data_IF_596418819162
#
_entry.id   IF_596418819162
#
_cell.length_a   1.000
_cell.length_b   1.000
_cell.length_c   1.000
_cell.angle_alpha   90.00
_cell.angle_beta   90.00
_cell.angle_gamma   90.00
#
_symmetry.space_group_name_H-M   'P 1'
#
loop_
_entity.id
_entity.type
_entity.pdbx_description
1 polymer ?
#
# COMPACT_ATOMS: atom_id res chain seq x y z
N UNK A 1 -1.38 -29.09 -2.29
CA UNK A 1 -1.59 -27.83 -2.99
C UNK A 1 -1.65 -27.87 -4.59
N UNK A 2 -2.32 -28.18 -4.79
CA UNK A 2 -2.95 -28.90 -6.29
C UNK A 2 -2.15 -28.03 -7.13
N UNK A 3 -1.56 -28.78 -8.69
CA UNK A 3 -1.38 -28.01 -9.56
C UNK A 3 -2.22 -26.72 -10.15
N UNK A 4 -1.90 -25.83 -10.29
CA UNK A 4 -2.70 -24.39 -10.81
C UNK A 4 -2.77 -24.61 -12.46
N UNK A 5 -1.97 -26.14 -12.92
CA UNK A 5 -2.47 -25.98 -14.78
C UNK A 5 -3.26 -26.87 -15.07
N UNK A 6 -2.94 -27.74 -14.26
CA UNK A 6 -4.47 -29.34 -14.57
C UNK A 6 -4.99 -29.33 -13.65
N UNK A 7 -5.15 -28.73 -12.39
CA UNK A 7 -5.98 -29.23 -10.99
C UNK A 7 -5.89 -30.99 -10.78
N UNK A 8 -5.23 -31.31 -11.30
CA UNK A 8 -5.33 -32.86 -11.08
C UNK A 8 -4.82 -33.82 -10.06
N UNK A 9 -3.25 -33.07 -10.12
CA UNK A 9 -2.13 -33.76 -9.23
C UNK A 9 -1.83 -32.67 -8.24
N UNK A 10 -0.85 -32.76 -7.04
CA UNK A 10 -0.47 -32.08 -5.93
C UNK A 10 0.85 -31.22 -6.87
N UNK A 11 0.87 -30.01 -6.84
CA UNK A 11 1.87 -29.20 -7.39
C UNK A 11 3.71 -29.66 -6.33
N UNK A 12 4.52 -29.81 -7.70
CA UNK A 12 5.72 -30.30 -7.40
C UNK A 12 6.97 -28.93 -7.56
N UNK A 13 6.39 -28.24 -7.90
CA UNK A 13 7.63 -27.13 -8.90
C UNK A 13 6.65 -26.09 -8.98
N UNK A 14 7.40 -24.61 -8.70
CA UNK A 14 6.95 -23.62 -9.12
C UNK A 14 7.70 -22.90 -10.36
N UNK A 15 6.95 -22.22 -10.83
CA UNK A 15 7.64 -20.89 -12.20
C UNK A 15 8.04 -19.97 -11.14
N UNK A 16 8.69 -18.94 -12.13
CA UNK A 16 9.32 -17.60 -12.14
C UNK A 16 8.07 -16.27 -11.59
N UNK A 17 6.62 -16.81 -12.54
CA UNK A 17 5.45 -16.27 -12.05
C UNK A 17 5.14 -16.34 -10.82
N UNK A 18 5.29 -17.13 -9.83
CA UNK A 18 4.56 -18.23 -8.79
C UNK A 18 3.61 -19.02 -8.74
N UNK A 19 3.26 -19.31 -10.19
CA UNK A 19 2.37 -20.51 -10.42
C UNK A 19 3.39 -21.73 -10.31
N UNK A 20 2.20 -22.47 -9.22
CA UNK A 20 2.40 -23.96 -8.93
C UNK A 20 2.15 -25.38 -9.94
N UNK A 21 3.14 -25.96 -10.05
CA UNK A 21 2.74 -27.11 -11.31
C UNK A 21 3.03 -28.30 -11.09
N UNK A 22 2.74 -29.65 -11.25
CA UNK A 22 3.04 -30.65 -11.34
C UNK A 22 4.33 -31.51 -11.91
N UNK A 23 4.16 -30.96 -13.16
CA UNK A 23 5.14 -31.72 -14.09
C UNK A 23 5.95 -30.53 -15.16
N UNK A 24 6.42 -30.61 -15.94
CA UNK A 24 7.28 -30.25 -17.29
C UNK A 24 6.24 -30.07 -18.29
N UNK A 25 5.20 -31.00 -18.45
CA UNK A 25 4.13 -30.75 -19.14
C UNK A 25 3.42 -29.66 -18.97
N UNK A 26 3.04 -29.54 -18.01
CA UNK A 26 2.46 -28.37 -17.32
C UNK A 26 2.94 -27.38 -17.57
N UNK A 27 4.18 -27.20 -17.11
CA UNK A 27 5.34 -25.90 -17.21
C UNK A 27 5.44 -25.82 -18.59
N UNK A 28 5.09 -26.10 -19.68
CA UNK A 28 5.03 -25.84 -21.40
C UNK A 28 3.99 -25.45 -21.61
N UNK A 29 2.81 -25.65 -21.06
CA UNK A 29 1.09 -25.43 -21.32
C UNK A 29 1.34 -24.06 -20.77
N UNK A 30 1.41 -24.01 -19.45
CA UNK A 30 1.44 -22.76 -18.73
C UNK A 30 2.64 -21.96 -19.77
N UNK A 31 3.81 -21.81 -19.56
CA UNK A 31 4.39 -21.25 -20.61
C UNK A 31 3.86 -20.91 -21.92
N UNK A 32 3.14 -21.61 -22.56
CA UNK A 32 2.53 -21.10 -24.20
C UNK A 32 1.49 -20.43 -23.64
N UNK A 33 0.40 -20.47 -22.82
CA UNK A 33 -0.21 -19.63 -22.23
C UNK A 33 0.12 -18.01 -21.81
N UNK A 34 0.02 -17.21 -22.77
CA UNK A 34 0.31 -15.82 -22.16
C UNK A 34 0.34 -14.77 -21.07
N UNK A 35 -0.02 -16.02 -20.14
CA UNK A 35 -0.52 -15.21 -18.51
C UNK A 35 1.19 -15.63 -17.75
N UNK A 36 2.13 -16.39 -18.29
CA UNK A 36 3.79 -16.43 -17.47
C UNK A 36 4.55 -15.25 -18.27
N UNK A 37 3.93 -14.54 -18.95
CA UNK A 37 4.94 -12.98 -20.01
C UNK A 37 4.57 -11.96 -19.10
N UNK A 38 3.48 -11.90 -18.32
CA UNK A 38 3.20 -11.00 -17.32
C UNK A 38 4.31 -9.98 -16.26
N UNK A 39 5.76 -10.69 -16.60
CA UNK A 39 6.49 -10.07 -15.59
C UNK A 39 8.09 -9.56 -15.93
N UNK A 40 7.74 -8.98 -17.57
CA UNK A 40 9.13 -8.54 -18.48
C UNK A 40 8.13 -7.36 -18.30
N UNK A 41 9.26 -5.85 -17.87
CA UNK A 41 8.58 -4.58 -17.50
C UNK A 41 8.34 -4.14 -19.16
N UNK A 42 7.51 -3.52 -19.10
CA UNK A 42 7.14 -2.40 -19.93
C UNK A 42 7.59 -0.82 -19.19
N UNK A 43 8.39 -0.11 -19.70
CA UNK A 43 8.16 1.22 -19.05
C UNK A 43 7.14 2.12 -19.86
N UNK A 44 6.00 2.11 -19.32
CA UNK A 44 4.54 3.19 -19.31
C UNK A 44 5.19 4.39 -18.79
N UNK A 45 5.04 5.62 -19.19
CA UNK A 45 4.87 6.84 -19.03
C UNK A 45 3.11 7.07 -18.59
N UNK A 46 3.39 7.43 -17.23
CA UNK A 46 2.04 7.53 -16.31
C UNK A 46 2.19 7.78 -14.97
N UNK A 47 2.32 8.90 -14.51
CA UNK A 47 2.11 9.38 -13.41
C UNK A 47 3.13 9.36 -12.42
N UNK A 48 3.32 9.76 -11.15
CA UNK A 48 4.36 9.84 -9.74
C UNK A 48 3.69 8.31 -9.60
N UNK A 49 4.15 7.18 -9.29
CA UNK A 49 4.11 6.09 -8.50
C UNK A 49 3.51 6.02 -7.56
N UNK A 50 2.61 5.56 -6.77
CA UNK A 50 2.44 5.47 -4.87
C UNK A 50 3.25 4.80 -4.29
N UNK A 51 4.13 3.77 -5.43
CA UNK A 51 5.55 2.86 -4.58
C UNK A 51 6.26 3.62 -4.52
N UNK A 52 6.66 4.80 -5.23
CA UNK A 52 8.13 6.19 -4.39
C UNK A 52 7.93 6.25 -3.10
N UNK A 53 6.33 6.41 -2.36
CA UNK A 53 5.74 6.75 -1.23
C UNK A 53 6.19 6.01 -0.05
N UNK A 54 6.28 4.59 -0.55
CA UNK A 54 6.32 3.02 0.25
C UNK A 54 8.23 2.92 0.49
N UNK A 55 8.71 4.07 -0.17
CA UNK A 55 10.17 3.43 0.12
C UNK A 55 10.89 4.28 1.17
N UNK A 56 10.68 4.74 2.13
CA UNK A 56 10.46 5.41 3.30
C UNK A 56 10.40 4.52 4.21
N UNK A 57 10.63 2.91 4.75
CA UNK A 57 10.18 2.33 5.54
C UNK A 57 11.00 2.24 6.49
N UNK A 58 10.86 3.39 7.22
CA UNK A 58 11.27 3.65 8.63
C UNK A 58 11.19 2.36 9.29
N UNK A 59 11.92 1.97 10.58
CA UNK A 59 11.65 1.25 11.55
C UNK A 59 10.79 1.77 12.46
N UNK A 60 9.65 1.27 12.04
CA UNK A 60 8.70 1.87 13.43
C UNK A 60 7.92 0.47 13.81
N UNK A 61 7.98 0.45 14.88
CA UNK A 61 7.58 -0.90 15.97
C UNK A 61 6.47 -1.45 14.98
N UNK A 62 5.90 -2.38 14.83
CA UNK A 62 4.60 -2.89 14.12
C UNK A 62 3.14 -2.89 14.82
N UNK A 63 3.76 -2.34 15.75
CA UNK A 63 2.59 -2.12 16.87
C UNK A 63 2.42 -0.42 16.68
N UNK A 64 2.86 0.41 16.43
CA UNK A 64 2.80 1.81 16.15
C UNK A 64 2.62 2.14 14.30
N UNK A 65 2.15 1.35 13.78
CA UNK A 65 1.71 0.80 12.23
C UNK A 65 0.69 0.68 11.82
N UNK A 66 -0.37 2.16 11.66
CA UNK A 66 -1.94 1.78 11.26
C UNK A 66 -1.75 0.45 10.42
N UNK A 67 -2.27 -0.56 10.10
CA UNK A 67 -2.61 -1.65 9.26
C UNK A 67 -3.42 -0.92 8.23
N UNK A 68 -3.63 -1.28 6.76
CA UNK A 68 -4.31 -1.00 5.61
C UNK A 68 -5.33 -0.94 5.58
N UNK A 69 -5.85 -1.80 6.57
CA UNK A 69 -7.60 -1.88 6.44
C UNK A 69 -8.29 -0.96 7.35
N UNK A 70 -7.88 -0.57 8.24
CA UNK A 70 -7.74 0.50 8.99
C UNK A 70 -7.59 2.17 8.31
N UNK A 71 -6.83 2.02 7.43
CA UNK A 71 -6.17 3.26 6.13
C UNK A 71 -7.79 3.14 5.64
N UNK A 72 -8.84 2.14 5.12
CA UNK A 72 -9.02 2.22 4.22
C UNK A 72 -10.57 2.83 4.75
N UNK A 73 -10.93 2.80 5.96
CA UNK A 73 -11.99 3.40 6.70
C UNK A 73 -11.92 4.88 6.97
N UNK A 74 -10.97 5.55 6.98
CA UNK A 74 -10.12 6.89 6.37
C UNK A 74 -11.23 7.37 5.31
N UNK A 75 -11.21 6.93 4.27
CA UNK A 75 -12.15 7.00 3.11
C UNK A 75 -13.66 7.40 3.16
N UNK A 76 -14.02 6.57 4.34
CA UNK A 76 -15.49 6.66 4.76
C UNK A 76 -15.38 8.31 5.86
N UNK A 77 -14.91 8.68 5.96
CA UNK A 77 -15.44 10.05 7.00
C UNK A 77 -15.10 11.50 6.16
N UNK A 78 -16.24 11.77 6.60
CA UNK A 78 -16.66 12.86 5.68
C UNK A 78 -15.82 14.18 6.56
N UNK A 79 -15.51 14.04 7.18
CA UNK A 79 -15.01 15.25 8.38
C UNK A 79 -13.42 15.26 7.32
N UNK A 80 -12.39 14.23 7.65
CA UNK A 80 -11.43 13.91 7.04
C UNK A 80 -11.39 14.83 5.46
N UNK A 81 -12.46 14.14 4.78
CA UNK A 81 -12.65 14.81 2.89
C UNK A 81 -12.45 16.21 3.30
N UNK A 82 -13.54 16.52 4.06
CA UNK A 82 -13.94 18.56 4.34
C UNK A 82 -12.21 18.62 4.62
N UNK A 83 -11.53 18.59 5.55
CA UNK A 83 -10.48 19.22 5.88
C UNK A 83 -9.10 19.09 4.71
N UNK A 84 -9.49 17.69 4.00
CA UNK A 84 -8.42 17.58 2.62
C UNK A 84 -9.21 18.29 1.47
N UNK A 85 -10.23 18.96 1.58
CA UNK A 85 -10.10 20.02 0.57
C UNK A 85 -9.35 21.34 0.57
N UNK A 86 -8.48 21.93 1.94
CA UNK A 86 -7.93 22.62 1.99
C UNK A 86 -6.71 22.70 1.20
N UNK A 87 -6.68 23.17 0.08
CA UNK A 87 -5.37 22.98 -0.32
C UNK A 87 -4.26 22.98 0.07
N UNK A 88 -3.76 24.18 1.41
CA UNK A 88 -3.02 24.54 2.32
C UNK A 88 -2.25 22.53 2.61
N UNK A 89 -3.25 22.37 3.68
CA UNK A 89 -3.19 21.07 4.67
C UNK A 89 -2.62 19.82 3.89
N UNK A 90 -2.78 20.01 2.40
CA UNK A 90 -2.43 18.67 1.41
C UNK A 90 -1.27 18.78 0.90
N UNK A 91 -0.96 20.20 1.11
CA UNK A 91 0.93 20.85 0.67
C UNK A 91 1.51 20.22 2.00
N UNK A 92 0.48 20.74 3.42
CA UNK A 92 1.69 20.18 4.60
C UNK A 92 1.63 18.44 4.38
N UNK A 93 0.76 17.58 4.19
CA UNK A 93 0.97 16.18 4.17
C UNK A 93 1.65 16.22 3.07
N UNK A 94 1.81 16.56 2.21
CA UNK A 94 2.33 16.24 0.48
C UNK A 94 4.26 16.20 1.26
N UNK A 95 4.22 17.67 2.08
CA UNK A 95 5.93 17.95 2.24
C UNK A 95 5.94 17.19 3.12
N UNK A 96 5.20 16.49 4.48
CA UNK A 96 5.59 15.75 5.93
C UNK A 96 6.09 14.35 4.54
N UNK A 97 5.45 13.83 3.50
CA UNK A 97 5.52 12.21 3.00
C UNK A 97 7.23 12.43 2.31
N UNK A 98 7.35 13.95 2.24
CA UNK A 98 8.69 13.77 0.80
C UNK A 98 9.98 14.23 1.50
N UNK A 99 9.76 15.04 3.33
CA UNK A 99 11.00 15.02 4.09
C UNK A 99 12.23 13.64 4.17
N UNK A 100 12.87 14.20 4.68
CA UNK A 100 14.17 13.46 4.87
C UNK A 100 14.11 12.75 6.39
N UNK A 101 13.82 14.05 7.19
CA UNK A 101 13.11 13.49 8.97
C UNK A 101 12.13 14.37 9.04
N UNK A 102 10.79 13.53 8.89
CA UNK A 102 9.79 14.02 9.44
C UNK A 102 9.28 13.82 10.83
N UNK A 103 10.25 13.52 11.76
CA UNK A 103 10.07 13.45 12.97
C UNK A 103 10.09 15.35 13.86
N UNK A 104 10.80 15.40 13.03
CA UNK A 104 11.10 16.94 13.15
C UNK A 104 10.14 17.75 12.78
N UNK A 105 9.56 17.52 11.37
CA UNK A 105 8.60 18.34 10.81
C UNK A 105 7.34 17.43 10.94
N UNK A 106 6.75 17.00 11.49
CA UNK A 106 5.67 16.18 12.33
C UNK A 106 5.37 17.51 13.81
N UNK A 107 6.80 17.83 14.38
CA UNK A 107 6.59 18.71 15.56
C UNK A 107 6.49 19.80 15.26
N UNK A 108 5.93 20.55 14.01
CA UNK A 108 6.04 21.90 13.43
C UNK A 108 4.58 21.40 13.31
N UNK A 109 4.05 20.75 12.40
CA UNK A 109 2.99 20.37 11.74
C UNK A 109 1.83 20.05 13.23
N UNK A 110 2.21 19.66 14.33
CA UNK A 110 1.51 19.08 15.27
C UNK A 110 1.58 20.45 16.16
N UNK A 111 1.59 21.63 15.64
CA UNK A 111 1.80 23.62 15.96
C UNK A 111 0.70 24.14 15.29
N UNK A 112 0.33 23.55 14.10
CA UNK A 112 -0.83 24.07 13.24
C UNK A 112 -2.34 23.59 12.95
N UNK A 113 -2.93 24.24 13.29
CA UNK A 113 -4.49 23.79 13.85
C UNK A 113 -4.96 23.12 12.72
N UNK A 114 -4.76 23.22 11.64
CA UNK A 114 -5.74 22.59 10.50
C UNK A 114 -4.62 21.48 10.60
N UNK A 115 -3.58 21.24 10.99
CA UNK A 115 -3.14 19.92 10.49
C UNK A 115 -3.54 18.88 11.98
N UNK A 116 -3.55 19.35 12.89
CA UNK A 116 -3.71 18.82 14.15
C UNK A 116 -5.73 18.47 14.20
N UNK A 117 -6.21 19.41 13.52
CA UNK A 117 -7.57 19.00 13.23
C UNK A 117 -7.92 17.57 12.47
N UNK A 118 -6.84 17.46 11.44
CA UNK A 118 -6.54 16.61 10.63
C UNK A 118 -6.31 15.30 11.06
N UNK A 119 -5.22 15.37 11.80
CA UNK A 119 -5.01 14.56 12.75
C UNK A 119 -5.54 13.30 13.79
N UNK A 120 -6.97 14.66 14.60
CA UNK A 120 -7.91 13.90 15.39
C UNK A 120 -8.47 13.38 14.80
N UNK A 121 -9.19 14.01 13.69
CA UNK A 121 -9.88 13.46 12.66
C UNK A 121 -9.68 11.82 12.06
N UNK A 122 -8.31 11.88 11.81
CA UNK A 122 -7.74 10.58 11.99
C UNK A 122 -7.99 9.56 12.64
N UNK A 123 -7.42 9.80 13.74
CA UNK A 123 -7.64 8.50 15.77
C UNK A 123 -9.00 8.83 15.75
N UNK A 124 -9.74 9.30 15.32
CA UNK A 124 -11.58 8.91 15.67
C UNK A 124 -11.54 7.78 14.63
N UNK A 125 -11.28 7.61 13.64
CA UNK A 125 -11.79 6.84 12.35
C UNK A 125 -11.05 5.54 13.41
N UNK A 126 -9.36 5.88 13.37
CA UNK A 126 -8.80 4.54 13.56
C UNK A 126 -8.74 3.68 14.83
N UNK A 127 -9.21 4.89 15.76
CA UNK A 127 -9.03 4.35 17.33
C UNK A 127 -10.65 3.44 17.60
N UNK A 128 -10.34 2.41 17.69
CA UNK A 128 -11.52 1.52 18.78
C UNK A 128 -11.90 2.29 19.88
N UNK A 129 -13.13 2.47 19.69
CA UNK A 129 -14.11 3.28 20.61
C UNK A 129 -14.14 2.42 21.47
N UNK A 130 -13.42 1.45 21.87
CA UNK A 130 -13.34 0.31 23.10
C UNK A 130 -12.79 1.01 24.39
N UNK A 131 -13.30 1.59 25.63
CA UNK A 131 -12.89 1.86 26.79
C UNK A 131 -12.88 0.64 27.80
#
# INVERSE_FOLDING_TARGET
MSCEVCCLEDSKYKCTCLLRYCSLNCFKEHRSTQECRKFVAEPQKAAPRESDLIANRRDYPREDVVPPRLLEYLKTSQTLRESLGNPHLRELIRSLASERDPSKTLDHLMKEPLFVEFADACLDVIEPQDS
#
